data_IF_862876293509
#
_entry.id   IF_862876293509
#
_cell.length_a   1.000
_cell.length_b   1.000
_cell.length_c   1.000
_cell.angle_alpha   90.00
_cell.angle_beta   90.00
_cell.angle_gamma   90.00
#
_symmetry.space_group_name_H-M   'P 1'
#
loop_
_entity.id
_entity.type
_entity.pdbx_description
1 polymer ?
#
# COMPACT_ATOMS: atom_id res chain seq x y z
N UNK A 1 -8.67 -14.15 -4.77
CA UNK A 1 -9.59 -13.66 -4.59
C UNK A 1 -9.42 -12.13 -5.13
N UNK A 2 -8.64 -11.16 -4.78
CA UNK A 2 -7.88 -9.99 -5.07
C UNK A 2 -7.24 -9.86 -6.91
N UNK A 3 -6.75 -10.67 -7.35
CA UNK A 3 -5.75 -10.66 -8.46
C UNK A 3 -7.19 -10.50 -9.55
N UNK A 4 -8.45 -10.88 -9.55
CA UNK A 4 -9.22 -10.46 -10.25
C UNK A 4 -9.89 -8.89 -10.63
N UNK A 5 -10.14 -8.20 -9.74
CA UNK A 5 -10.16 -6.95 -9.54
C UNK A 5 -9.56 -6.10 -10.12
N UNK A 6 -7.83 -6.48 -9.85
CA UNK A 6 -7.14 -5.48 -10.62
C UNK A 6 -6.49 -5.82 -12.26
N UNK A 7 -6.88 -6.89 -12.28
CA UNK A 7 -6.55 -7.26 -13.72
C UNK A 7 -7.42 -6.16 -14.82
N UNK A 8 -8.70 -5.72 -15.17
CA UNK A 8 -9.52 -4.81 -15.73
C UNK A 8 -8.91 -3.65 -15.54
N UNK A 9 -8.46 -2.81 -14.25
CA UNK A 9 -7.51 -1.90 -14.45
C UNK A 9 -6.61 -1.06 -15.05
N UNK A 10 -6.84 0.13 -15.40
CA UNK A 10 -5.69 0.88 -16.04
C UNK A 10 -4.41 0.42 -15.49
N UNK A 11 -3.50 -0.03 -15.59
CA UNK A 11 -2.26 -0.40 -14.83
C UNK A 11 -1.26 1.34 -14.45
N UNK A 12 -2.07 2.27 -14.85
CA UNK A 12 -1.47 3.94 -14.78
C UNK A 12 -1.98 3.82 -13.31
N UNK A 13 -3.88 3.40 -13.02
CA UNK A 13 -4.08 3.48 -12.05
C UNK A 13 -4.11 3.08 -11.18
N UNK A 14 -3.14 1.67 -11.07
CA UNK A 14 -3.09 0.75 -10.60
C UNK A 14 -1.68 1.30 -9.37
N UNK A 15 -0.76 1.65 -10.77
CA UNK A 15 1.04 2.06 -9.99
C UNK A 15 0.58 3.41 -9.32
N UNK A 16 -0.20 4.21 -9.76
CA UNK A 16 -0.63 5.53 -8.60
C UNK A 16 -1.41 4.94 -7.21
N UNK A 17 -2.34 4.03 -7.85
CA UNK A 17 -2.84 3.58 -6.32
C UNK A 17 -2.00 3.08 -5.24
N UNK A 18 -1.23 2.31 -5.67
CA UNK A 18 0.21 1.55 -4.94
C UNK A 18 0.96 2.49 -4.59
N UNK A 19 0.97 4.00 -4.99
CA UNK A 19 2.12 4.44 -4.57
C UNK A 19 1.40 5.38 -3.90
N UNK A 20 0.19 6.05 -3.45
CA UNK A 20 -0.73 6.44 -2.54
C UNK A 20 -0.99 6.01 -1.14
N UNK A 21 -0.60 4.34 -1.36
CA UNK A 21 -0.85 3.19 -0.86
C UNK A 21 0.46 3.42 0.12
N UNK A 22 1.39 3.55 -0.79
CA UNK A 22 3.02 3.54 0.39
C UNK A 22 3.18 4.41 1.15
N UNK A 23 3.09 5.93 0.08
CA UNK A 23 2.96 7.20 1.17
C UNK A 23 1.86 6.90 2.68
N UNK A 24 0.40 6.64 2.15
CA UNK A 24 -0.19 6.89 3.43
C UNK A 24 0.03 5.91 4.23
N UNK A 25 0.92 4.29 4.17
CA UNK A 25 1.12 3.31 4.97
C UNK A 25 2.33 4.01 5.73
N UNK A 26 3.30 5.06 5.43
CA UNK A 26 4.37 5.87 5.74
C UNK A 26 3.86 6.51 6.95
N UNK A 27 3.16 7.34 6.08
CA UNK A 27 2.57 8.24 7.23
C UNK A 27 1.29 7.63 8.18
N UNK A 28 1.16 6.82 8.13
CA UNK A 28 0.56 5.79 9.05
C UNK A 28 1.46 5.46 10.42
N UNK A 29 1.86 4.76 9.52
CA UNK A 29 3.01 4.29 10.47
C UNK A 29 3.59 4.84 11.18
N UNK A 30 4.55 6.00 10.65
CA UNK A 30 5.40 6.65 10.89
C UNK A 30 4.90 7.97 12.12
N UNK A 31 4.15 8.50 11.27
CA UNK A 31 3.21 9.41 11.66
C UNK A 31 2.46 9.41 12.84
N UNK A 32 1.67 8.31 12.68
CA UNK A 32 0.64 8.57 13.46
C UNK A 32 0.93 7.73 14.53
N UNK A 33 1.63 6.49 14.93
CA UNK A 33 1.90 5.49 15.80
C UNK A 33 3.47 6.62 17.13
N UNK A 34 3.93 7.81 16.03
CA UNK A 34 4.82 8.50 16.43
C UNK A 34 3.97 9.56 17.68
N UNK A 35 2.90 9.86 16.67
CA UNK A 35 1.82 10.94 17.53
C UNK A 35 1.18 10.39 18.43
N UNK A 36 0.78 9.09 18.24
CA UNK A 36 0.07 8.07 19.38
C UNK A 36 0.93 7.77 20.27
N UNK A 37 2.07 7.54 20.40
CA UNK A 37 2.96 6.79 21.53
C UNK A 37 3.64 8.06 22.46
N UNK A 38 3.24 9.47 22.04
CA UNK A 38 3.48 10.58 22.20
C UNK A 38 2.78 11.06 23.44
N UNK A 39 1.25 10.46 23.20
CA UNK A 39 0.35 10.59 24.00
C UNK A 39 0.13 9.57 24.85
N UNK A 40 0.03 9.76 25.93
CA UNK A 40 -0.05 8.89 26.98
C UNK A 40 -1.50 8.42 27.74
N UNK A 41 -1.74 8.45 26.27
CA UNK A 41 -3.68 7.78 26.37
C UNK A 41 -3.52 6.85 25.66
N UNK A 42 -3.13 6.03 24.70
CA UNK A 42 -2.66 4.85 24.69
C UNK A 42 -1.72 3.94 24.74
N UNK A 43 -2.31 2.33 24.95
CA UNK A 43 -1.80 1.17 25.30
C UNK A 43 -0.65 0.92 24.41
N UNK A 44 0.54 0.38 24.71
CA UNK A 44 1.56 -0.52 23.68
C UNK A 44 1.36 -0.84 22.90
N UNK A 45 0.09 -2.02 23.42
CA UNK A 45 -0.34 -2.87 22.76
C UNK A 45 -1.03 -2.25 21.40
N UNK A 46 -1.83 -1.34 21.57
CA UNK A 46 -2.72 -0.90 20.43
C UNK A 46 -2.08 -0.15 19.52
N UNK A 47 -0.79 0.96 20.21
CA UNK A 47 0.38 1.09 19.27
C UNK A 47 0.58 0.49 18.37
N UNK A 48 1.17 -0.77 18.51
CA UNK A 48 1.70 -2.06 17.63
C UNK A 48 0.63 -2.86 16.90
N UNK A 49 -0.65 -2.89 17.35
CA UNK A 49 -1.85 -2.88 16.40
C UNK A 49 -1.94 -2.01 15.29
N UNK A 50 -1.69 -0.34 15.43
CA UNK A 50 -1.57 0.29 14.76
C UNK A 50 -0.46 0.47 13.84
N UNK A 51 0.85 0.12 13.91
CA UNK A 51 1.39 0.09 13.15
C UNK A 51 1.86 -1.13 12.67
N UNK A 52 1.45 -2.43 12.89
CA UNK A 52 0.95 -3.82 12.14
C UNK A 52 -0.37 -3.12 10.79
N UNK A 53 -1.10 -2.70 10.68
CA UNK A 53 -2.12 -1.91 10.21
C UNK A 53 -1.57 -0.77 9.36
N UNK A 54 -0.76 -0.30 9.64
CA UNK A 54 0.29 0.53 8.67
C UNK A 54 1.40 -0.23 7.84
N UNK A 55 1.77 -1.16 8.25
CA UNK A 55 2.75 -2.18 7.67
C UNK A 55 2.01 -2.69 6.59
N UNK A 56 0.84 -3.97 6.87
CA UNK A 56 -0.13 -3.87 6.52
C UNK A 56 -0.63 -3.48 4.73
N UNK A 57 -1.03 -2.13 5.13
CA UNK A 57 -1.39 -1.48 3.85
C UNK A 57 -0.07 -0.85 3.20
N UNK A 58 0.92 -0.75 3.90
CA UNK A 58 2.18 -0.56 3.07
C UNK A 58 2.58 -1.65 2.09
N UNK A 59 2.52 -2.81 2.65
CA UNK A 59 3.13 -4.12 1.71
C UNK A 59 1.82 -4.39 0.16
N UNK A 60 0.55 -4.00 0.98
CA UNK A 60 -0.61 -4.14 0.09
C UNK A 60 -0.57 -2.71 -1.67
N UNK A 61 0.23 -1.88 -0.74
CA UNK A 61 0.79 -0.57 -1.92
C UNK A 61 1.83 -1.63 -2.66
N UNK A 62 2.84 -2.07 -2.36
CA UNK A 62 4.19 -2.67 -2.89
C UNK A 62 3.56 -3.98 -3.99
N UNK A 63 2.48 -4.73 -3.49
CA UNK A 63 1.55 -5.55 -4.13
C UNK A 63 1.12 -4.91 -5.58
N UNK A 64 0.04 -3.67 -5.20
CA UNK A 64 -0.29 -3.08 -6.22
C UNK A 64 0.52 -2.10 -7.22
N UNK A 65 1.42 -2.06 -6.96
CA UNK A 65 2.80 -1.53 -7.95
C UNK A 65 3.60 -2.41 -8.57
N UNK A 66 3.72 -3.67 -7.55
CA UNK A 66 4.45 -5.01 -8.68
C UNK A 66 3.28 -5.27 -9.54
N UNK A 67 2.18 -5.75 -9.37
CA UNK A 67 1.15 -5.68 -10.20
C UNK A 67 1.11 -5.04 -11.80
N UNK A 68 0.98 -3.85 -11.30
CA UNK A 68 0.91 -2.83 -12.15
C UNK A 68 1.96 -2.93 -13.08
N UNK A 69 2.85 -2.48 -12.73
CA UNK A 69 4.57 -3.27 -13.58
C UNK A 69 4.51 -4.48 -14.07
N UNK A 70 3.95 -5.74 -13.50
CA UNK A 70 3.86 -6.48 -14.48
C UNK A 70 2.75 -6.34 -15.91
N UNK A 71 1.80 -6.12 -15.53
CA UNK A 71 0.91 -5.55 -16.69
C UNK A 71 1.28 -4.74 -17.96
N UNK A 72 2.22 -3.38 -16.98
CA UNK A 72 2.84 -3.07 -18.11
C UNK A 72 3.90 -3.63 -18.81
N UNK A 73 4.76 -4.29 -18.62
CA UNK A 73 5.33 -5.29 -19.30
C UNK A 73 5.21 -6.11 -19.72
N UNK A 74 4.25 -6.96 -19.68
CA UNK A 74 3.33 -7.66 -20.58
C UNK A 74 2.23 -7.16 -22.00
N UNK A 75 1.99 -5.86 -21.38
CA UNK A 75 1.75 -5.30 -23.01
C UNK A 75 2.52 -4.62 -23.96
N UNK A 76 3.51 -4.67 -23.33
CA UNK A 76 4.27 -3.71 -24.07
C UNK A 76 5.37 -4.59 -25.10
N UNK A 77 5.19 -6.37 -24.68
CA UNK A 77 5.36 -7.49 -25.34
C UNK A 77 4.61 -7.51 -26.34
N UNK A 78 3.41 -6.92 -26.92
CA UNK A 78 2.68 -7.18 -27.77
C UNK A 78 2.76 -6.29 -28.99
N UNK A 79 3.07 -6.92 -30.18
CA UNK A 79 3.12 -6.27 -31.23
C UNK A 79 2.17 -5.17 -31.66
N UNK A 80 1.98 -4.24 -31.96
CA UNK A 80 0.99 -3.54 -32.68
C UNK A 80 0.64 -4.29 -33.86
#
# INVERSE_FOLDING_TARGET
>A
MFGKLFYKMNPKVLAKIGEDFRKAGYLMGAGFVGMVISNDQISTSEGFVLFLWGLYIWIIGHIALHHSEKILNSKQGEPK
#
